data_IF_095429852231
#
_entry.id   IF_095429852231
#
_cell.length_a   1.000
_cell.length_b   1.000
_cell.length_c   1.000
_cell.angle_alpha   90.00
_cell.angle_beta   90.00
_cell.angle_gamma   90.00
#
_symmetry.space_group_name_H-M   'P 1'
#
loop_
_entity.id
_entity.type
_entity.pdbx_description
1 polymer ?
#
# COMPACT_ATOMS: atom_id res chain seq x y z
N UNK A 1 -2.96 16.29 -5.98
CA UNK A 1 -3.84 16.12 -5.12
C UNK A 1 -5.19 15.50 -5.35
N UNK A 2 -4.95 14.86 -6.54
CA UNK A 2 -6.48 13.58 -7.05
C UNK A 2 -6.71 12.97 -6.15
N UNK A 3 -6.19 12.19 -5.13
CA UNK A 3 -7.14 11.68 -3.86
C UNK A 3 -7.90 12.44 -2.63
N UNK A 4 -7.81 13.63 -2.73
CA UNK A 4 -8.58 14.67 -1.82
C UNK A 4 -9.44 15.97 -2.97
N UNK A 5 -9.13 15.86 -4.64
CA UNK A 5 -9.65 16.79 -5.51
C UNK A 5 -11.44 16.13 -5.71
N UNK A 6 -11.97 16.90 -6.71
CA UNK A 6 -13.12 16.49 -6.82
C UNK A 6 -13.62 15.35 -7.38
N UNK A 7 -13.51 14.24 -7.17
CA UNK A 7 -14.44 13.18 -7.76
C UNK A 7 -15.61 12.40 -8.74
N UNK A 8 -15.37 12.12 -9.67
CA UNK A 8 -16.42 11.86 -10.39
C UNK A 8 -17.19 10.85 -9.97
N UNK A 9 -17.14 10.03 -9.37
CA UNK A 9 -17.55 9.11 -8.65
C UNK A 9 -17.35 8.94 -6.94
N UNK A 10 -18.22 8.29 -6.32
CA UNK A 10 -18.13 7.72 -5.06
C UNK A 10 -17.67 6.24 -4.87
N UNK A 11 -17.25 5.67 -3.80
CA UNK A 11 -16.58 4.27 -3.93
C UNK A 11 -17.78 3.14 -4.18
N UNK A 12 -19.43 3.64 -3.40
CA UNK A 12 -20.45 3.07 -3.28
C UNK A 12 -21.24 3.13 -4.74
N UNK A 13 -20.65 4.09 -5.94
CA UNK A 13 -21.52 4.02 -7.09
C UNK A 13 -20.72 2.99 -7.85
N UNK A 14 -19.54 2.10 -7.60
CA UNK A 14 -18.60 1.04 -8.12
C UNK A 14 -19.68 -0.10 -8.28
N UNK A 15 -19.87 -1.21 -9.35
CA UNK A 15 -20.02 -2.50 -9.13
C UNK A 15 -19.21 -3.78 -9.07
N UNK A 16 -19.69 -4.28 -8.34
CA UNK A 16 -18.80 -5.82 -7.98
C UNK A 16 -18.06 -6.09 -9.77
N UNK A 17 -16.78 -6.14 -9.13
CA UNK A 17 -15.80 -6.42 -10.40
C UNK A 17 -15.62 -7.87 -10.90
N UNK A 18 -16.30 -8.54 -9.64
CA UNK A 18 -16.03 -9.75 -9.56
C UNK A 18 -17.19 -10.99 -9.48
N UNK A 19 -18.09 -10.63 -10.37
CA UNK A 19 -19.82 -11.43 -10.21
C UNK A 19 -19.80 -12.44 -10.01
N UNK A 20 -18.58 -12.99 -10.43
CA UNK A 20 -18.50 -14.85 -10.66
C UNK A 20 -17.46 -15.60 -9.46
N UNK A 21 -17.15 -14.65 -8.78
CA UNK A 21 -16.75 -15.13 -7.56
C UNK A 21 -14.86 -15.21 -8.28
N UNK A 22 -14.49 -14.68 -9.36
CA UNK A 22 -13.32 -14.80 -9.63
C UNK A 22 -11.71 -14.14 -9.38
N UNK A 23 -12.03 -13.15 -8.19
CA UNK A 23 -11.47 -12.15 -7.24
C UNK A 23 -12.13 -11.77 -6.48
N UNK A 24 -11.37 -10.92 -5.66
CA UNK A 24 -12.14 -10.26 -3.79
C UNK A 24 -11.53 -8.62 -4.18
N UNK A 25 -12.47 -8.03 -3.53
CA UNK A 25 -12.11 -7.10 -2.31
C UNK A 25 -11.65 -6.59 -1.04
N UNK A 26 -10.84 -6.10 -0.62
CA UNK A 26 -10.46 -6.43 0.93
C UNK A 26 -10.38 -4.92 1.32
N UNK A 27 -10.84 -4.74 2.57
CA UNK A 27 -10.07 -3.30 3.06
C UNK A 27 -10.08 -3.66 4.31
N UNK A 28 -8.86 -3.15 4.81
CA UNK A 28 -8.07 -3.56 6.22
C UNK A 28 -8.24 -2.07 6.42
N UNK A 29 -8.70 -2.21 7.70
CA UNK A 29 -8.62 -0.89 8.98
C UNK A 29 -8.11 -1.02 10.19
N UNK A 30 -7.41 0.16 10.65
CA UNK A 30 -7.08 0.27 12.13
C UNK A 30 -8.30 0.76 12.37
N UNK A 31 -9.35 -0.15 13.74
CA UNK A 31 -10.46 1.07 14.57
C UNK A 31 -9.63 1.91 15.40
N UNK A 32 -8.25 1.91 16.19
CA UNK A 32 -7.89 2.73 16.30
C UNK A 32 -7.22 4.26 15.46
N UNK A 33 -7.33 3.77 14.21
CA UNK A 33 -6.79 5.21 13.46
C UNK A 33 -7.31 6.06 13.65
N UNK A 34 -6.23 7.43 13.99
CA UNK A 34 -6.79 8.83 14.13
C UNK A 34 -6.44 9.34 13.29
N UNK A 35 -5.79 9.03 12.00
CA UNK A 35 -5.90 10.30 10.80
C UNK A 35 -6.84 9.51 9.91
N UNK A 36 -7.56 8.48 9.49
CA UNK A 36 -8.68 7.96 8.62
C UNK A 36 -9.92 7.40 9.42
N UNK A 37 -10.96 8.00 9.45
CA UNK A 37 -12.33 7.60 10.00
C UNK A 37 -12.53 6.38 9.89
N UNK A 38 -12.37 5.36 10.42
CA UNK A 38 -12.79 3.79 10.32
C UNK A 38 -14.10 3.76 10.15
N UNK A 39 -15.14 4.69 10.35
CA UNK A 39 -16.50 4.62 10.39
C UNK A 39 -17.07 5.02 8.75
N UNK A 40 -16.24 5.54 8.12
CA UNK A 40 -16.00 5.56 6.96
C UNK A 40 -16.04 4.24 5.85
N UNK A 41 -14.53 4.04 6.08
CA UNK A 41 -14.74 2.83 5.08
C UNK A 41 -15.72 1.19 5.79
N UNK A 42 -16.02 1.57 7.14
CA UNK A 42 -17.34 0.36 7.17
C UNK A 42 -18.00 0.96 6.73
N UNK A 43 -19.11 1.97 6.41
CA UNK A 43 -19.98 2.46 5.87
C UNK A 43 -20.21 1.91 4.40
N UNK A 44 -18.96 2.51 4.02
CA UNK A 44 -18.85 2.23 2.28
C UNK A 44 -18.60 0.36 1.81
N UNK A 45 -18.51 -0.31 3.63
CA UNK A 45 -18.37 -2.19 3.11
C UNK A 45 -19.56 -2.47 3.57
N UNK A 46 -20.61 -1.77 4.40
CA UNK A 46 -22.16 -2.41 4.65
C UNK A 46 -22.81 -1.71 3.30
N UNK A 47 -22.69 -0.85 2.41
CA UNK A 47 -23.18 -0.29 0.85
C UNK A 47 -22.58 -1.23 -0.21
N UNK A 48 -21.21 -1.98 0.34
CA UNK A 48 -20.54 -2.61 -0.78
C UNK A 48 -20.85 -3.90 -0.40
N UNK A 49 -21.57 -4.92 -0.57
CA UNK A 49 -21.63 -6.48 0.40
C UNK A 49 -20.25 -7.34 -0.35
N UNK A 50 -20.00 -6.88 -1.84
CA UNK A 50 -18.83 -7.73 -2.26
C UNK A 50 -17.54 -7.61 -1.73
N UNK A 51 -17.16 -6.14 -1.09
CA UNK A 51 -15.97 -5.80 -0.11
C UNK A 51 -16.18 -6.46 1.12
N UNK A 52 -14.84 -7.47 1.15
CA UNK A 52 -14.53 -8.26 2.75
C UNK A 52 -14.29 -7.16 3.33
N UNK A 53 -14.46 -6.54 4.30
CA UNK A 53 -13.88 -5.59 5.74
C UNK A 53 -13.32 -6.15 7.07
N UNK A 54 -12.37 -6.08 7.00
CA UNK A 54 -11.84 -6.44 8.22
C UNK A 54 -11.29 -5.16 8.79
N UNK A 55 -11.03 -5.06 10.36
CA UNK A 55 -11.13 -4.37 11.39
C UNK A 55 -10.24 -4.88 12.65
N UNK A 56 -9.17 -4.49 12.61
CA UNK A 56 -7.81 -4.57 13.51
C UNK A 56 -8.33 -3.85 14.77
N UNK A 57 -8.66 -4.72 16.16
CA UNK A 57 -9.00 -3.56 16.99
C UNK A 57 -8.08 -3.09 17.72
N UNK A 58 -6.94 -3.32 17.59
CA UNK A 58 -5.93 -2.59 18.12
C UNK A 58 -5.09 -2.01 17.34
N UNK A 59 -5.55 -1.86 15.91
CA UNK A 59 -4.75 -1.25 14.76
C UNK A 59 -5.09 0.67 14.51
N UNK A 60 -3.58 1.20 14.76
CA UNK A 60 -3.41 2.42 14.37
C UNK A 60 -3.40 2.62 12.64
N UNK A 61 -3.12 3.77 12.32
CA UNK A 61 -2.66 3.95 11.00
C UNK A 61 -1.82 2.89 10.49
N UNK A 62 -0.77 2.95 10.97
CA UNK A 62 0.44 2.50 10.51
C UNK A 62 0.54 0.95 10.70
N UNK A 63 -0.62 0.34 11.34
CA UNK A 63 -0.58 -1.39 11.63
C UNK A 63 0.36 -2.04 10.69
N UNK A 64 0.11 -2.04 9.36
CA UNK A 64 0.62 -2.68 8.16
C UNK A 64 2.63 -2.69 8.37
N UNK A 65 3.03 -1.64 9.20
CA UNK A 65 4.29 -1.90 9.06
C UNK A 65 4.91 -2.59 10.86
N UNK A 66 4.31 -3.16 11.38
CA UNK A 66 4.04 -4.31 12.29
C UNK A 66 4.32 -5.60 12.03
N UNK A 67 5.44 -6.11 11.57
CA UNK A 67 6.25 -7.54 10.94
C UNK A 67 5.14 -8.48 11.60
N UNK A 68 4.84 -9.09 12.70
CA UNK A 68 4.37 -9.96 13.37
C UNK A 68 2.71 -10.23 12.86
N UNK A 69 2.15 -9.70 12.44
CA UNK A 69 0.49 -9.89 12.45
C UNK A 69 0.14 -10.02 10.69
N UNK A 70 1.11 -10.04 9.78
CA UNK A 70 0.88 -10.17 8.31
C UNK A 70 1.18 -11.44 7.55
N UNK A 71 1.82 -12.42 8.15
CA UNK A 71 1.73 -13.84 7.22
C UNK A 71 0.74 -14.46 7.80
N UNK A 72 -0.37 -14.00 8.46
CA UNK A 72 -1.71 -14.42 8.52
C UNK A 72 -2.95 -13.80 7.76
N UNK A 73 -2.37 -12.81 7.44
CA UNK A 73 -3.70 -11.87 6.73
C UNK A 73 -3.31 -12.38 5.45
N UNK A 74 -2.18 -12.57 4.83
CA UNK A 74 -1.65 -12.86 3.23
C UNK A 74 -2.09 -14.14 2.76
N UNK A 75 -1.74 -14.92 3.94
CA UNK A 75 -2.23 -16.83 3.93
C UNK A 75 -4.30 -16.30 4.15
N UNK A 76 -4.75 -16.19 4.51
CA UNK A 76 -5.93 -16.15 4.69
C UNK A 76 -6.83 -15.20 3.63
N UNK A 77 -6.05 -14.38 3.24
CA UNK A 77 -6.73 -13.28 2.00
C UNK A 77 -6.11 -14.18 0.74
N UNK A 78 -5.01 -14.81 0.71
CA UNK A 78 -4.60 -15.05 -0.71
C UNK A 78 -4.68 -16.78 -1.24
N UNK A 79 -4.72 -17.59 -0.04
CA UNK A 79 -5.78 -18.58 -0.01
C UNK A 79 -6.71 -18.78 -0.11
N UNK A 80 -7.61 -17.77 0.24
CA UNK A 80 -9.26 -17.51 0.27
C UNK A 80 -9.93 -16.66 -1.29
N UNK A 81 -8.26 -17.20 -2.37
CA UNK A 81 -8.66 -16.23 -4.07
C UNK A 81 -8.89 -18.31 -4.56
N UNK A 82 -10.11 -18.19 -5.03
CA UNK A 82 -9.50 -19.34 -6.22
C UNK A 82 -8.39 -19.34 -7.31
N UNK A 83 -7.58 -20.38 -6.83
CA UNK A 83 -7.05 -20.81 -7.84
C UNK A 83 -7.57 -20.89 -9.17
N UNK A 84 -7.93 -20.37 -10.12
CA UNK A 84 -8.26 -20.88 -11.33
C UNK A 84 -6.98 -20.77 -12.36
N UNK A 85 -6.18 -21.75 -12.37
CA UNK A 85 -5.52 -22.23 -13.01
C UNK A 85 -5.53 -23.45 -12.60
N UNK A 86 -6.27 -24.01 -13.43
CA UNK A 86 -6.24 -25.68 -13.73
C UNK A 86 -5.05 -26.49 -13.87
N UNK A 87 -4.31 -26.81 -13.06
CA UNK A 87 -3.39 -28.54 -13.89
C UNK A 87 -3.84 -29.30 -12.69
N UNK A 88 -4.35 -30.20 -13.33
CA UNK A 88 -4.76 -31.58 -13.76
C UNK A 88 -3.50 -32.21 -12.42
N UNK A 89 -4.06 -32.84 -11.03
CA UNK A 89 -3.52 -33.99 -10.40
C UNK A 89 -3.15 -33.90 -9.01
N UNK A 90 -4.38 -34.45 -8.22
CA UNK A 90 -4.36 -35.26 -6.89
C UNK A 90 -3.98 -34.44 -6.00
N UNK A 91 -4.87 -34.04 -5.46
CA UNK A 91 -4.43 -35.01 -3.61
C UNK A 91 -4.05 -33.99 -2.51
N UNK A 92 -5.22 -33.85 -1.61
CA UNK A 92 -4.17 -34.06 -0.15
C UNK A 92 -4.70 -32.91 1.20
N UNK A 93 -5.75 -32.36 1.51
CA UNK A 93 -5.93 -31.89 2.77
C UNK A 93 -4.84 -32.11 3.71
N UNK A 94 -4.09 -31.35 4.20
CA UNK A 94 -3.02 -31.68 5.21
C UNK A 94 -3.49 -30.68 6.37
N UNK A 95 -4.28 -30.71 7.78
CA UNK A 95 -4.39 -30.17 9.00
C UNK A 95 -3.27 -30.54 9.17
N UNK A 96 -2.55 -28.96 10.03
CA UNK A 96 -1.19 -29.63 11.32
C UNK A 96 -1.57 -29.09 12.48
N UNK A 97 -2.24 -29.63 13.41
CA UNK A 97 -2.43 -29.38 15.21
C UNK A 97 -1.39 -29.28 15.13
N UNK A 98 -0.78 -28.56 15.43
CA UNK A 98 0.31 -28.63 16.83
C UNK A 98 0.73 -29.24 18.16
N UNK A 99 1.72 -30.48 18.67
CA UNK A 99 1.77 -30.45 20.19
C UNK A 99 3.29 -30.10 20.17
N UNK A 100 3.40 -29.34 20.94
CA UNK A 100 4.25 -28.78 22.18
C UNK A 100 5.49 -30.21 22.10
N UNK A 101 6.52 -30.00 21.92
CA UNK A 101 7.59 -29.84 23.49
C UNK A 101 9.42 -30.27 22.65
N UNK A 102 10.21 -29.76 23.73
CA UNK A 102 11.65 -29.47 24.04
C UNK A 102 12.19 -29.58 22.71
N UNK A 103 13.38 -28.57 23.05
CA UNK A 103 14.59 -28.13 22.69
C UNK A 103 15.43 -28.56 24.08
N UNK A 104 16.53 -29.34 23.62
CA UNK A 104 17.62 -29.97 24.03
C UNK A 104 18.97 -29.91 23.13
N UNK A 105 19.17 -28.49 23.33
CA UNK A 105 20.75 -28.48 23.37
C UNK A 105 21.60 -28.58 21.73
N UNK A 106 22.93 -28.36 21.80
CA UNK A 106 23.24 -27.61 20.48
C UNK A 106 24.45 -28.37 19.43
N UNK A 107 25.15 -27.60 18.58
CA UNK A 107 26.22 -28.12 17.60
C UNK A 107 25.52 -29.13 16.38
N UNK A 108 25.71 -28.33 15.26
CA UNK A 108 27.06 -28.15 14.29
C UNK A 108 26.66 -26.56 13.08
N UNK A 109 27.98 -26.04 13.73
CA UNK A 109 28.23 -24.90 12.30
C UNK A 109 28.81 -25.74 10.95
N UNK A 110 29.00 -25.27 9.93
CA UNK A 110 29.78 -24.86 9.41
C UNK A 110 29.75 -25.06 7.39
N UNK A 111 29.41 -24.36 6.77
CA UNK A 111 30.36 -23.63 6.03
C UNK A 111 29.38 -22.60 4.94
N UNK A 112 29.86 -21.35 5.79
CA UNK A 112 30.29 -20.09 4.84
C UNK A 112 29.68 -19.82 3.60
N UNK A 113 29.34 -18.39 3.38
CA UNK A 113 29.55 -17.05 4.10
C UNK A 113 29.12 -16.21 2.95
N UNK A 114 28.75 -15.06 3.27
CA UNK A 114 29.81 -13.68 3.33
C UNK A 114 28.96 -13.06 4.78
N UNK A 115 28.86 -12.28 5.37
CA UNK A 115 28.60 -11.28 6.27
C UNK A 115 29.58 -10.44 5.27
N UNK A 116 28.97 -8.88 5.70
CA UNK A 116 29.96 -7.79 5.57
C UNK A 116 29.17 -7.04 7.09
N UNK A 117 30.07 -6.60 7.79
CA UNK A 117 29.62 -5.29 8.92
C UNK A 117 30.30 -4.12 8.93
N UNK A 118 29.71 -3.20 9.70
CA UNK A 118 30.35 -1.52 8.84
C UNK A 118 31.53 -1.11 9.12
N UNK A 119 32.14 -0.31 8.58
CA UNK A 119 32.37 1.69 8.76
C UNK A 119 33.82 1.74 7.55
N UNK A 120 33.97 2.81 7.28
CA UNK A 120 34.28 3.09 6.31
C UNK A 120 35.56 3.49 6.35
N UNK A 121 36.21 3.62 4.79
CA UNK A 121 37.12 4.52 4.53
C UNK A 121 37.16 4.22 3.18
N UNK A 122 37.38 5.64 2.61
CA UNK A 122 37.88 6.25 1.54
C UNK A 122 37.77 5.32 -0.26
N UNK A 123 37.12 5.98 -1.15
CA UNK A 123 37.26 6.00 -2.49
C UNK A 123 36.84 4.92 -3.02
N UNK A 124 35.53 4.83 -3.65
CA UNK A 124 34.70 4.18 -4.39
C UNK A 124 33.86 4.94 -5.08
N UNK A 125 33.69 4.95 -6.35
CA UNK A 125 32.91 5.86 -7.12
C UNK A 125 31.41 5.82 -6.77
N UNK A 126 30.41 6.58 -6.18
CA UNK A 126 29.26 6.78 -5.71
C UNK A 126 28.06 6.10 -7.35
N UNK A 127 28.27 5.36 -8.03
CA UNK A 127 27.42 4.75 -9.01
C UNK A 127 26.30 4.91 -8.09
N UNK A 128 25.86 6.31 -8.46
CA UNK A 128 23.98 6.34 -8.06
C UNK A 128 23.21 5.17 -9.12
N UNK A 129 23.02 4.01 -8.38
CA UNK A 129 22.30 3.10 -8.68
C UNK A 129 20.64 3.54 -9.11
N UNK A 130 20.48 3.98 -10.47
CA UNK A 130 19.42 4.92 -10.64
C UNK A 130 18.29 3.91 -10.95
N UNK A 131 17.37 3.88 -10.14
CA UNK A 131 16.49 2.57 -10.25
C UNK A 131 15.60 3.04 -11.89
N UNK A 132 15.41 1.23 -12.18
CA UNK A 132 14.87 1.57 -13.17
C UNK A 132 13.54 1.98 -13.07
N UNK A 133 13.22 2.58 -14.51
CA UNK A 133 12.07 3.37 -14.61
C UNK A 133 11.69 2.79 -16.32
N UNK A 134 10.14 2.67 -16.09
CA UNK A 134 9.55 2.72 -17.41
C UNK A 134 9.30 4.37 -17.87
N UNK A 135 9.10 4.36 -18.96
CA UNK A 135 8.50 5.54 -20.09
C UNK A 135 7.00 5.29 -20.34
N UNK A 136 5.79 6.02 -19.83
CA UNK A 136 4.67 5.99 -20.14
C UNK A 136 4.65 6.39 -21.31
N UNK A 137 3.37 6.24 -22.34
CA UNK A 137 2.92 6.93 -23.50
C UNK A 137 3.05 8.40 -23.71
N UNK A 138 2.63 9.19 -22.93
CA UNK A 138 2.44 10.60 -22.69
C UNK A 138 3.91 11.15 -22.09
N UNK A 139 5.45 10.52 -22.35
CA UNK A 139 6.34 11.02 -22.08
C UNK A 139 6.90 10.98 -20.99
N UNK A 140 6.44 10.69 -19.63
CA UNK A 140 6.41 10.89 -18.22
C UNK A 140 7.20 9.43 -18.16
N UNK A 141 8.26 9.68 -17.32
CA UNK A 141 8.78 8.37 -16.65
C UNK A 141 8.33 7.93 -14.82
N UNK A 142 8.04 6.34 -14.85
CA UNK A 142 7.80 6.33 -13.40
C UNK A 142 8.68 5.02 -12.88
N UNK A 143 9.21 5.46 -12.01
CA UNK A 143 10.81 4.64 -11.85
C UNK A 143 9.93 3.51 -10.80
N UNK A 144 10.39 2.15 -10.60
CA UNK A 144 9.73 0.80 -9.80
C UNK A 144 10.69 0.25 -9.48
N UNK A 145 10.91 -0.51 -8.45
CA UNK A 145 11.62 -2.12 -7.78
C UNK A 145 10.44 -3.04 -8.30
N UNK A 146 11.20 -4.01 -8.01
CA UNK A 146 10.52 -5.54 -8.14
C UNK A 146 11.53 -6.23 -7.32
N UNK A 147 10.42 -7.10 -6.09
CA UNK A 147 10.91 -8.21 -5.48
C UNK A 147 9.89 -9.31 -5.18
N UNK A 148 10.49 -10.33 -4.18
CA UNK A 148 9.80 -11.41 -4.06
C UNK A 148 10.51 -12.45 -5.50
N UNK A 149 9.49 -13.55 -5.51
CA UNK A 149 9.67 -14.82 -6.32
C UNK A 149 9.89 -13.89 -7.87
N UNK A 150 10.81 -14.73 -8.99
CA UNK A 150 10.95 -14.48 -10.18
C UNK A 150 9.90 -14.25 -10.82
N UNK A 151 9.19 -13.02 -11.74
CA UNK A 151 7.93 -13.01 -12.10
C UNK A 151 7.58 -13.82 -13.60
N UNK A 152 8.55 -14.53 -14.12
CA UNK A 152 8.04 -16.05 -14.77
C UNK A 152 7.94 -16.90 -14.00
N UNK A 153 8.26 -17.07 -12.99
CA UNK A 153 7.40 -18.11 -11.70
C UNK A 153 7.03 -17.78 -10.54
N UNK A 154 5.76 -16.48 -10.55
CA UNK A 154 5.33 -16.17 -9.39
C UNK A 154 3.85 -16.23 -10.40
N UNK A 155 3.10 -16.97 -8.75
CA UNK A 155 1.82 -17.66 -8.85
C UNK A 155 0.43 -16.24 -8.57
N UNK A 156 0.77 -15.21 -7.87
CA UNK A 156 0.57 -14.24 -6.93
C UNK A 156 1.21 -12.69 -8.11
N UNK A 157 0.91 -11.86 -9.08
CA UNK A 157 1.60 -10.27 -9.26
C UNK A 157 1.13 -9.51 -9.35
N UNK A 158 1.82 -8.82 -8.00
CA UNK A 158 0.89 -7.36 -7.20
C UNK A 158 1.64 -6.41 -7.22
N UNK A 159 0.92 -5.47 -7.79
CA UNK A 159 0.95 -4.09 -7.75
C UNK A 159 1.14 -3.57 -6.46
N UNK A 160 1.86 -2.80 -5.41
CA UNK A 160 1.59 -2.34 -4.35
C UNK A 160 1.77 -0.66 -4.63
N UNK A 161 0.96 -0.11 -4.09
CA UNK A 161 0.56 2.00 -4.42
C UNK A 161 1.22 2.30 -2.99
N UNK A 162 2.21 2.66 -2.58
CA UNK A 162 2.60 3.30 -1.47
C UNK A 162 1.68 4.49 -1.01
N UNK A 163 1.74 4.99 0.38
CA UNK A 163 1.30 6.11 0.72
C UNK A 163 2.17 7.71 0.46
N UNK A 164 1.46 8.63 1.60
CA UNK A 164 1.70 9.67 1.53
C UNK A 164 3.54 9.81 2.26
N UNK A 165 4.28 10.69 1.85
CA UNK A 165 5.56 10.73 2.44
C UNK A 165 6.58 9.43 2.26
N UNK A 166 5.75 8.44 1.23
CA UNK A 166 6.22 7.01 1.21
C UNK A 166 7.00 7.13 -0.15
N UNK A 167 7.24 5.82 -0.68
CA UNK A 167 8.00 5.70 -2.15
C UNK A 167 7.99 4.11 -2.47
N UNK A 168 8.35 3.88 -3.54
CA UNK A 168 8.52 2.12 -4.25
C UNK A 168 9.63 1.44 -2.65
N UNK A 169 10.37 2.26 -2.27
CA UNK A 169 10.94 1.68 -0.82
C UNK A 169 10.16 1.19 0.52
N UNK A 170 8.47 1.29 -0.32
CA UNK A 170 7.56 1.08 1.47
C UNK A 170 8.05 -0.06 1.70
N UNK A 171 8.38 -0.31 3.09
CA UNK A 171 8.48 -1.55 3.45
C UNK A 171 7.07 -2.25 3.67
N UNK A 172 6.90 -3.27 2.46
CA UNK A 172 5.66 -3.64 2.52
C UNK A 172 6.33 -5.91 3.31
N UNK A 173 6.46 -5.76 4.88
CA UNK A 173 6.48 -7.09 5.12
C UNK A 173 5.69 -8.09 5.24
N UNK A 174 6.15 -9.17 4.15
CA UNK A 174 5.71 -10.45 4.34
C UNK A 174 7.16 -11.79 4.41
N UNK A 175 6.93 -12.49 5.85
CA UNK A 175 8.04 -13.19 5.75
C UNK A 175 8.58 -14.13 4.18
N UNK A 176 9.88 -14.46 3.87
CA UNK A 176 10.61 -14.35 2.93
C UNK A 176 9.84 -16.05 2.68
N UNK A 177 9.39 -16.68 3.77
CA UNK A 177 8.98 -18.22 3.42
C UNK A 177 7.60 -18.04 2.60
N UNK A 178 6.94 -16.66 3.06
CA UNK A 178 5.34 -17.37 2.71
C UNK A 178 5.62 -16.20 1.10
N UNK A 179 6.55 -15.84 0.80
CA UNK A 179 6.25 -14.89 -0.87
C UNK A 179 6.94 -16.22 -1.29
N UNK A 180 7.92 -16.89 -0.93
CA UNK A 180 8.53 -18.14 -1.39
C UNK A 180 7.33 -19.80 -1.72
N UNK A 181 6.62 -19.54 -0.60
CA UNK A 181 5.27 -20.84 -0.24
C UNK A 181 4.26 -20.54 -1.99
N UNK A 182 4.25 -18.99 -1.69
CA UNK A 182 2.59 -18.47 -2.54
C UNK A 182 3.46 -18.18 -3.73
N UNK A 183 4.60 -17.97 -4.22
CA UNK A 183 5.23 -17.71 -5.21
C UNK A 183 4.63 -16.06 -5.35
N UNK A 184 5.00 -14.74 -4.63
CA UNK A 184 4.26 -13.92 -4.74
C UNK A 184 5.62 -12.67 -5.56
N UNK A 185 5.09 -12.14 -6.47
CA UNK A 185 5.88 -11.19 -7.15
C UNK A 185 5.52 -9.97 -6.73
N UNK A 186 6.21 -9.31 -6.43
CA UNK A 186 5.60 -7.58 -5.61
C UNK A 186 6.34 -6.51 -6.50
N UNK A 187 5.58 -5.67 -7.52
CA UNK A 187 5.81 -4.59 -8.26
C UNK A 187 5.58 -3.32 -7.22
N UNK A 188 6.35 -2.18 -6.74
CA UNK A 188 6.43 -0.97 -6.20
C UNK A 188 7.02 0.34 -7.26
N UNK A 189 6.38 1.10 -7.66
CA UNK A 189 6.68 2.05 -8.03
C UNK A 189 6.73 3.60 -7.16
N UNK A 190 7.41 4.63 -7.72
CA UNK A 190 6.87 5.89 -6.95
C UNK A 190 5.94 6.49 -8.01
N UNK A 191 4.59 6.63 -7.13
CA UNK A 191 3.75 7.28 -7.98
C UNK A 191 3.95 8.57 -8.53
N UNK A 192 3.15 9.26 -9.87
CA UNK A 192 3.79 10.40 -10.66
C UNK A 192 3.86 11.46 -9.38
N UNK A 193 5.40 12.28 -9.45
CA UNK A 193 5.65 13.18 -8.82
C UNK A 193 6.30 12.87 -7.03
N UNK A 194 6.51 11.36 -6.71
CA UNK A 194 7.38 10.97 -5.71
C UNK A 194 8.46 10.49 -6.26
N UNK A 195 9.79 10.79 -5.28
CA UNK A 195 10.56 10.17 -5.36
C UNK A 195 11.37 10.20 -7.12
N UNK A 196 11.62 9.05 -7.90
CA UNK A 196 11.81 8.84 -8.89
C UNK A 196 11.35 9.64 -10.21
N UNK A 197 9.85 9.26 -10.24
CA UNK A 197 9.00 9.59 -11.30
C UNK A 197 8.64 11.06 -11.36
N UNK A 198 8.15 11.47 -12.91
CA UNK A 198 8.07 12.41 -12.89
C UNK A 198 6.51 13.02 -12.82
N UNK A 199 6.34 14.76 -12.46
CA UNK A 199 5.41 14.77 -12.60
C UNK A 199 3.89 14.82 -13.21
N UNK A 200 3.11 14.69 -12.77
CA UNK A 200 1.47 14.43 -13.85
C UNK A 200 1.17 15.87 -13.73
N UNK A 201 1.51 16.96 -14.26
CA UNK A 201 0.42 17.90 -14.15
C UNK A 201 -1.25 18.13 -14.47
N UNK A 202 -1.45 17.17 -15.47
CA UNK A 202 -2.73 17.00 -15.73
C UNK A 202 -3.64 15.55 -15.16
N UNK A 203 -2.83 15.10 -13.37
CA UNK A 203 -3.43 14.41 -12.80
C UNK A 203 -5.07 13.93 -12.92
N UNK A 204 -5.37 13.23 -13.24
CA UNK A 204 -7.03 12.79 -12.76
C UNK A 204 -7.17 11.48 -11.76
N UNK A 205 -7.93 10.52 -11.20
CA UNK A 205 -8.43 9.06 -10.78
C UNK A 205 -8.01 8.63 -11.91
N UNK A 206 -8.31 9.04 -13.15
CA UNK A 206 -8.34 7.86 -14.55
C UNK A 206 -6.74 7.87 -14.84
N UNK A 207 -6.31 9.08 -14.88
CA UNK A 207 -4.44 8.84 -15.29
C UNK A 207 -3.92 7.97 -14.19
N UNK A 208 -4.09 8.17 -12.82
CA UNK A 208 -3.72 7.21 -11.80
C UNK A 208 -3.52 5.54 -12.54
N UNK A 209 -4.98 5.36 -12.52
CA UNK A 209 -5.06 3.76 -12.77
C UNK A 209 -4.98 3.41 -14.13
N UNK A 210 -4.36 4.55 -15.17
CA UNK A 210 -3.68 4.26 -16.74
C UNK A 210 -2.04 3.99 -16.33
N UNK A 211 -1.71 4.74 -15.30
CA UNK A 211 -0.09 4.40 -14.99
C UNK A 211 -0.26 3.20 -14.83
N UNK A 212 -0.61 2.48 -13.68
CA UNK A 212 -0.78 1.41 -13.47
C UNK A 212 -0.78 0.35 -14.33
N UNK A 213 -2.25 0.55 -15.60
CA UNK A 213 -2.23 0.09 -16.62
C UNK A 213 -0.91 -0.42 -17.47
N UNK A 214 -0.71 0.67 -18.07
CA UNK A 214 1.06 1.33 -18.60
C UNK A 214 2.31 0.14 -18.22
N UNK A 215 2.39 0.64 -16.71
CA UNK A 215 3.36 0.07 -16.13
C UNK A 215 3.39 -1.70 -16.17
N UNK A 216 1.55 -2.02 -15.86
CA UNK A 216 1.68 -3.72 -16.12
C UNK A 216 1.94 -4.08 -17.03
N UNK A 217 1.66 -3.35 -18.67
CA UNK A 217 1.73 -4.09 -19.80
C UNK A 217 3.27 -3.76 -20.21
N UNK A 218 3.93 -2.75 -20.05
CA UNK A 218 5.42 -2.73 -19.94
C UNK A 218 6.14 -3.45 -19.72
N UNK A 219 5.91 -3.71 -18.48
CA UNK A 219 6.85 -4.62 -17.21
C UNK A 219 6.15 -6.38 -17.65
N UNK A 220 5.40 -6.41 -18.66
CA UNK A 220 4.87 -7.46 -19.24
C UNK A 220 4.41 -8.04 -17.89
N UNK A 221 3.56 -7.85 -16.62
CA UNK A 221 2.98 -8.05 -15.63
C UNK A 221 1.71 -9.48 -16.03
N UNK A 222 1.29 -9.06 -16.85
CA UNK A 222 0.15 -10.33 -17.34
C UNK A 222 -0.97 -9.78 -17.77
N UNK A 223 -2.32 -10.57 -18.52
CA UNK A 223 -3.40 -10.06 -18.47
C UNK A 223 -4.24 -9.37 -17.05
N UNK A 224 -4.08 -10.07 -16.16
CA UNK A 224 -4.70 -9.56 -14.56
C UNK A 224 -3.35 -9.78 -13.61
N UNK A 225 -3.64 -8.84 -12.73
CA UNK A 225 -2.93 -8.73 -11.62
C UNK A 225 -3.77 -8.70 -10.08
N UNK A 226 -3.01 -8.62 -9.04
CA UNK A 226 -3.04 -7.41 -7.59
C UNK A 226 -2.78 -6.04 -7.74
N UNK A 227 -3.85 -5.60 -7.07
CA UNK A 227 -3.22 -4.24 -6.35
C UNK A 227 -3.58 -4.11 -5.03
N UNK A 228 -2.79 -3.62 -3.85
CA UNK A 228 -2.70 -3.18 -3.06
C UNK A 228 -2.66 -1.83 -2.62
N UNK A 229 -3.21 -0.97 -2.27
CA UNK A 229 -3.45 0.32 -1.93
C UNK A 229 -2.87 1.14 -0.72
N UNK A 230 -2.19 1.42 -0.31
CA UNK A 230 -2.08 1.83 1.52
C UNK A 230 -2.32 2.87 1.30
N UNK A 231 -3.03 3.22 2.69
CA UNK A 231 -3.29 4.67 2.92
C UNK A 231 -3.61 5.54 1.65
N UNK A 232 -2.69 6.86 1.62
CA UNK A 232 -2.76 7.47 0.26
C UNK A 232 -2.88 6.95 -1.44
N UNK A 233 -2.52 5.83 -1.02
CA UNK A 233 -2.58 4.69 -2.68
C UNK A 233 -3.90 4.18 -2.86
N UNK A 234 -4.54 4.61 -1.81
CA UNK A 234 -5.97 3.98 -2.18
C UNK A 234 -6.64 4.66 -3.00
N UNK A 235 -6.50 6.06 -3.62
CA UNK A 235 -7.72 6.26 -4.19
C UNK A 235 -6.83 6.19 -5.90
N UNK A 236 -5.98 5.48 -5.68
CA UNK A 236 -5.41 5.11 -7.46
C UNK A 236 -5.63 3.67 -7.40
N UNK A 237 -6.06 2.87 -6.75
CA UNK A 237 -6.87 1.80 -6.02
C UNK A 237 -7.96 1.70 -6.06
N UNK A 238 -9.00 2.72 -5.69
CA UNK A 238 -10.37 2.77 -6.45
C UNK A 238 -10.42 3.24 -7.52
N UNK A 239 -9.12 3.82 -8.23
CA UNK A 239 -9.58 4.45 -9.60
C UNK A 239 -9.09 2.93 -10.90
N UNK A 240 -8.10 2.07 -10.06
CA UNK A 240 -8.24 0.95 -11.18
C UNK A 240 -10.17 -0.08 -10.75
N UNK A 241 -10.15 -0.02 -9.74
CA UNK A 241 -11.53 -0.70 -9.60
C UNK A 241 -12.72 -0.26 -10.23
N UNK A 242 -12.67 1.12 -10.78
CA UNK A 242 -13.49 1.78 -11.53
C UNK A 242 -13.07 1.52 -13.10
N UNK A 243 -11.92 2.10 -13.49
CA UNK A 243 -11.78 1.75 -14.82
C UNK A 243 -10.64 0.32 -15.65
N UNK A 244 -10.03 -0.25 -14.20
CA UNK A 244 -9.74 -1.14 -15.13
C UNK A 244 -10.27 -2.50 -14.67
N UNK A 245 -11.55 -2.76 -14.04
CA UNK A 245 -12.32 -4.06 -13.40
C UNK A 245 -11.67 -5.42 -13.94
N UNK A 246 -11.33 -5.16 -15.53
CA UNK A 246 -11.20 -6.74 -16.38
C UNK A 246 -9.74 -6.99 -16.19
N UNK A 247 -8.71 -5.61 -15.49
CA UNK A 247 -7.22 -6.17 -15.35
C UNK A 247 -7.02 -6.71 -13.84
N UNK A 248 -8.06 -6.44 -13.03
CA UNK A 248 -7.69 -6.78 -11.69
C UNK A 248 -8.37 -8.53 -11.78
N UNK A 249 -6.84 -9.17 -10.59
CA UNK A 249 -7.39 -10.35 -10.17
C UNK A 249 -8.08 -10.78 -9.06
N UNK A 250 -7.83 -9.22 -8.29
CA UNK A 250 -8.25 -9.12 -6.59
C UNK A 250 -8.04 -7.79 -6.23
N UNK A 251 -7.93 -7.18 -5.15
CA UNK A 251 -7.63 -5.81 -4.83
C UNK A 251 -7.71 -5.47 -3.63
N UNK A 252 -6.67 -5.41 -2.56
CA UNK A 252 -6.76 -5.08 -1.08
C UNK A 252 -6.59 -3.23 -0.80
N UNK A 253 -7.10 -3.06 0.05
CA UNK A 253 -7.32 -1.22 0.65
C UNK A 253 -6.53 -1.61 2.24
N UNK A 254 -5.83 -0.56 2.28
CA UNK A 254 -5.05 -0.69 3.81
C UNK A 254 -5.23 0.58 4.26
N UNK A 255 -5.84 0.91 5.31
CA UNK A 255 -6.07 2.29 5.69
C UNK A 255 -6.37 2.83 5.15
N UNK A 256 -7.39 2.85 3.82
CA UNK A 256 -7.51 4.09 2.90
C UNK A 256 -8.03 5.34 3.16
N UNK A 257 -7.19 5.91 2.70
CA UNK A 257 -7.95 7.56 2.98
C UNK A 257 -9.54 7.64 2.16
N UNK A 258 -9.87 8.66 2.66
CA UNK A 258 -11.21 9.10 2.95
C UNK A 258 -10.73 10.14 1.96
N UNK A 259 -12.21 10.69 0.89
CA UNK A 259 -12.87 11.65 0.46
C UNK A 259 -13.77 12.42 0.85
N UNK A 260 -13.81 14.02 1.66
CA UNK A 260 -14.90 14.06 2.37
C UNK A 260 -16.04 14.77 1.54
N UNK A 261 -15.74 14.62 0.11
CA UNK A 261 -16.78 15.32 -1.20
C UNK A 261 -16.78 14.37 -2.07
N UNK A 262 -16.90 12.82 -1.45
CA UNK A 262 -17.27 11.85 -2.55
C UNK A 262 -18.86 12.19 -2.85
N UNK A 263 -19.51 12.03 -3.58
CA UNK A 263 -20.81 12.40 -4.11
C UNK A 263 -22.00 11.49 -2.92
N UNK A 264 -21.61 10.24 -3.09
CA UNK A 264 -22.46 9.56 -2.09
C UNK A 264 -22.13 9.14 -0.53
N UNK A 265 -21.46 10.12 0.18
CA UNK A 265 -20.97 10.04 1.53
C UNK A 265 -22.22 11.11 2.69
N UNK A 266 -22.70 9.86 3.10
CA UNK A 266 -23.55 11.23 4.12
C UNK A 266 -23.34 12.13 4.34
N UNK A 267 -23.64 13.26 5.12
CA UNK A 267 -22.65 14.13 5.76
C UNK A 267 -23.26 14.67 7.23
N UNK A 268 -24.31 13.35 7.54
CA UNK A 268 -24.37 13.13 9.01
C UNK A 268 -23.30 12.10 9.22
N UNK A 269 -22.87 11.42 8.41
CA UNK A 269 -21.33 10.40 9.15
C UNK A 269 -20.36 11.14 9.48
N UNK A 270 -19.85 12.06 8.84
CA UNK A 270 -18.53 13.15 8.39
C UNK A 270 -18.87 14.24 9.42
N UNK A 271 -19.69 14.69 10.22
CA UNK A 271 -20.50 16.11 10.42
C UNK A 271 -19.67 16.16 11.69
N UNK A 272 -19.43 15.47 12.92
CA UNK A 272 -18.15 15.89 14.28
C UNK A 272 -16.83 15.33 13.68
N UNK A 273 -16.48 15.03 12.38
CA UNK A 273 -15.03 14.50 12.09
C UNK A 273 -14.22 15.95 12.21
N UNK A 274 -13.43 16.09 13.23
CA UNK A 274 -12.76 17.00 13.59
C UNK A 274 -11.53 17.03 12.48
N UNK A 275 -11.02 16.09 11.41
CA UNK A 275 -9.80 16.01 10.53
C UNK A 275 -10.80 16.98 9.13
N UNK A 276 -11.86 16.84 9.18
CA UNK A 276 -12.84 17.41 7.75
C UNK A 276 -12.49 18.82 8.03
N UNK A 277 -12.08 19.43 9.37
CA UNK A 277 -11.77 20.76 9.09
C UNK A 277 -10.72 21.44 8.60
N UNK A 278 -10.00 20.58 9.38
CA UNK A 278 -8.47 19.87 8.77
C UNK A 278 -8.07 20.49 6.90
N UNK A 279 -8.35 19.00 7.00
CA UNK A 279 -8.36 18.45 5.47
C UNK A 279 -9.29 19.63 4.33
N UNK A 280 -10.74 20.66 4.75
CA UNK A 280 -10.78 21.99 4.26
C UNK A 280 -9.73 22.71 3.88
N UNK A 281 -9.04 22.85 4.97
CA UNK A 281 -8.48 24.29 5.18
C UNK A 281 -6.48 24.01 4.31
N UNK A 282 -6.56 22.83 4.32
CA UNK A 282 -4.91 22.27 3.18
C UNK A 282 -5.63 22.19 1.88
N UNK A 283 -6.83 21.73 1.97
CA UNK A 283 -7.00 21.91 0.33
C UNK A 283 -7.87 23.09 -0.08
N UNK A 284 -8.04 24.02 0.91
CA UNK A 284 -8.09 25.21 0.33
C UNK A 284 -6.86 25.86 -0.15
N UNK A 285 -5.97 26.04 0.98
CA UNK A 285 -4.61 26.42 0.94
C UNK A 285 -3.98 25.87 -0.58
N UNK A 286 -4.20 24.72 -0.72
CA UNK A 286 -3.61 23.95 -2.31
C UNK A 286 -4.27 24.97 -3.36
N UNK A 287 -5.62 24.89 -3.40
CA UNK A 287 -6.29 25.76 -4.57
C UNK A 287 -6.05 26.83 -4.62
N UNK A 288 -5.87 27.97 -3.73
CA UNK A 288 -5.41 29.40 -4.08
C UNK A 288 -3.89 29.40 -3.58
N UNK A 289 -3.17 28.76 -3.39
CA UNK A 289 -1.93 29.16 -3.10
C UNK A 289 -0.90 28.04 -3.44
N UNK A 290 -1.27 27.47 -4.64
CA UNK A 290 -0.76 25.89 -4.92
C UNK A 290 1.12 26.29 -5.04
N UNK A 291 1.56 27.33 -5.36
CA UNK A 291 2.97 27.86 -5.69
C UNK A 291 3.85 27.83 -4.21
N UNK A 292 2.90 28.45 -2.75
CA UNK A 292 3.26 28.61 -1.59
C UNK A 292 3.21 27.24 -1.32
N UNK A 293 1.92 26.51 -1.17
CA UNK A 293 1.99 25.15 -0.84
C UNK A 293 3.26 24.26 -1.55
N UNK A 294 3.64 24.38 -3.01
CA UNK A 294 4.50 23.82 -3.49
C UNK A 294 5.90 24.13 -2.70
N UNK A 295 6.28 25.61 -2.68
CA UNK A 295 7.35 26.18 -1.79
C UNK A 295 7.50 25.56 -0.55
N UNK A 296 6.40 25.56 0.44
CA UNK A 296 5.96 24.78 1.54
C UNK A 296 6.88 23.48 1.95
N UNK A 297 6.40 22.58 1.14
CA UNK A 297 6.75 21.42 0.92
C UNK A 297 8.03 21.01 0.34
N UNK A 298 8.47 21.31 -0.14
CA UNK A 298 9.80 21.39 -0.81
C UNK A 298 10.91 21.96 0.24
N UNK A 299 10.42 22.24 0.98
CA UNK A 299 12.04 22.86 2.02
C UNK A 299 12.17 21.77 2.40
N UNK A 300 13.61 21.56 2.61
CA UNK A 300 14.02 20.25 2.99
C UNK A 300 14.67 20.62 4.43
N UNK A 301 14.27 21.94 5.45
CA UNK A 301 14.25 21.85 7.09
C UNK A 301 13.31 22.25 7.56
N UNK A 302 11.58 21.70 6.51
CA UNK A 302 10.46 21.66 7.06
C UNK A 302 9.61 20.58 6.69
N UNK A 303 10.28 19.49 7.22
CA UNK A 303 9.74 18.07 6.54
C UNK A 303 8.01 18.02 6.82
N UNK A 304 7.27 18.35 6.01
CA UNK A 304 5.77 18.54 6.43
C UNK A 304 5.29 17.48 7.18
N UNK A 305 5.90 15.85 6.67
CA UNK A 305 5.81 14.94 7.25
C UNK A 305 5.94 15.05 8.75
N UNK A 306 7.26 15.44 9.12
CA UNK A 306 8.22 15.89 10.70
C UNK A 306 6.85 16.40 11.73
N UNK A 307 6.01 17.18 10.96
CA UNK A 307 5.18 18.21 12.18
C UNK A 307 3.81 16.86 12.32
N UNK A 308 3.47 16.10 11.33
CA UNK A 308 2.28 15.42 11.74
C UNK A 308 2.84 13.65 12.60
N UNK A 309 4.06 13.76 12.36
CA UNK A 309 4.76 12.35 12.84
C UNK A 309 5.16 12.81 14.06
N UNK A 310 5.70 13.57 14.48
CA UNK A 310 6.18 14.46 15.75
C UNK A 310 4.75 14.57 16.77
N UNK A 311 3.66 14.67 16.34
CA UNK A 311 2.07 15.05 17.11
C UNK A 311 1.60 13.89 17.20
N UNK A 312 2.40 13.46 18.50
CA UNK A 312 1.33 11.90 19.26
C UNK A 312 -0.63 11.93 19.52
N UNK A 313 -0.70 13.33 19.15
CA UNK A 313 -2.39 13.26 18.80
C UNK A 313 -3.12 12.51 17.82
N UNK A 314 -1.92 12.26 16.69
CA UNK A 314 -2.55 11.40 15.25
C UNK A 314 -1.58 10.13 15.20
N UNK A 315 -1.47 9.19 16.06
CA UNK A 315 -0.84 8.36 16.29
C UNK A 315 -1.37 7.31 17.56
N UNK A 316 -1.95 6.33 17.82
CA UNK A 316 -2.44 5.44 19.02
C UNK A 316 -0.70 4.85 19.36
N UNK A 317 -1.04 3.99 20.78
CA UNK A 317 0.24 3.60 21.21
C UNK A 317 1.03 2.67 20.29
N UNK A 318 0.22 2.01 19.30
CA UNK A 318 0.85 1.38 18.69
C UNK A 318 1.55 1.57 17.50
N UNK A 319 1.25 2.55 16.95
CA UNK A 319 1.81 3.23 16.23
C UNK A 319 2.57 3.74 16.62
N UNK A 320 3.09 4.47 17.39
CA UNK A 320 4.21 5.23 18.10
C UNK A 320 5.54 4.24 18.37
N UNK A 321 4.60 3.07 18.87
CA UNK A 321 5.89 1.81 19.04
C UNK A 321 6.33 0.91 17.55
N UNK A 322 5.75 1.27 16.77
CA UNK A 322 6.12 0.91 15.49
C UNK A 322 7.16 1.52 14.78
N UNK A 323 6.76 3.10 14.99
CA UNK A 323 7.49 4.20 14.57
C UNK A 323 9.09 4.21 15.21
N UNK A 324 9.11 3.46 16.72
CA UNK A 324 10.52 3.62 17.17
C UNK A 324 11.34 2.64 16.62
N UNK A 325 10.85 1.92 15.88
CA UNK A 325 11.13 0.18 15.19
C UNK A 325 11.97 0.66 13.58
N UNK A 326 11.43 1.75 13.67
CA UNK A 326 11.92 1.97 12.05
C UNK A 326 13.32 3.35 12.09
N UNK A 327 14.41 2.19 11.46
CA UNK A 327 15.81 3.62 11.43
C UNK A 327 15.43 5.16 10.36
N UNK A 328 15.82 5.78 10.93
CA UNK A 328 15.15 7.22 10.52
C UNK A 328 14.57 7.72 10.97
N UNK A 329 13.71 7.15 11.94
CA UNK A 329 12.54 7.98 12.57
C UNK A 329 13.04 7.99 13.87
N UNK A 330 13.88 8.98 14.64
CA UNK A 330 13.80 9.33 16.05
C UNK A 330 12.70 10.35 16.59
N UNK A 331 11.61 9.54 16.79
CA UNK A 331 10.42 10.21 17.85
C UNK A 331 10.70 10.09 19.22
N UNK A 332 11.75 9.64 20.15
CA UNK A 332 12.13 9.72 21.14
C UNK A 332 13.14 9.15 21.71
N UNK A 333 14.80 9.53 21.06
CA UNK A 333 15.77 10.08 21.65
C UNK A 333 16.20 11.21 22.51
N UNK A 334 16.15 10.64 23.52
CA UNK A 334 16.31 11.80 24.62
C UNK A 334 17.43 12.64 24.31
#
# INVERSE_FOLDING_TARGET
MAGFGKWEFGPTEIKNPFPDNDGSVHIWQGFEDRIIPYTVNRYISQKLPWIRYHEVPDGGHLFILKNKQYAELGRKDLCSIPNNYDREGAGTTFVITDPRSRLDSPVDRILVGTQLSPNQDDSTDEFSLVSPKIRLRDGRNLAYVERGVPKDKATYKIIIVHGFGSSKEMNFSAPQELIDELGIYLLQYDRAGYGESDPNPKRSLKSEALDIEELADQLQIGANFYVIGVSMGSYATWSCLKYLPHRLAGLALIAPVINYRWPSLPGSLVREDYRRRFIKWALWLANHCPKLLHWWVTQKWLPSTAVIEKNPTFFNKNDIDILKTIPGFPMLSK
#
